data_IF_465883557245
#
_entry.id   IF_465883557245
#
_cell.length_a   1.000
_cell.length_b   1.000
_cell.length_c   1.000
_cell.angle_alpha   90.00
_cell.angle_beta   90.00
_cell.angle_gamma   90.00
#
_symmetry.space_group_name_H-M   'P 1'
#
loop_
_entity.id
_entity.type
_entity.pdbx_description
1 polymer ?
#
# COMPACT_ATOMS: atom_id res chain seq x y z
N UNK A 1 -20.26 60.72 -7.73
CA UNK A 1 -19.06 60.04 -8.27
C UNK A 1 -19.69 58.99 -8.35
N UNK A 2 -19.33 58.11 -9.57
CA UNK A 2 -19.38 57.16 -9.96
C UNK A 2 -18.31 56.31 -10.70
N UNK A 3 -17.25 55.99 -10.20
CA UNK A 3 -15.64 55.31 -10.48
C UNK A 3 -16.08 54.22 -10.17
N UNK A 4 -16.59 53.52 -8.99
CA UNK A 4 -16.17 52.19 -8.52
C UNK A 4 -16.70 50.94 -9.47
N UNK A 5 -17.39 51.06 -10.75
CA UNK A 5 -18.24 49.87 -11.20
C UNK A 5 -17.17 49.63 -11.72
N UNK A 6 -16.40 50.26 -12.86
CA UNK A 6 -15.16 49.35 -14.20
C UNK A 6 -13.97 48.58 -13.18
N UNK A 7 -13.44 49.37 -11.79
CA UNK A 7 -12.37 48.68 -11.24
C UNK A 7 -13.43 47.24 -10.53
N UNK A 8 -14.57 46.90 -9.95
CA UNK A 8 -14.67 45.69 -9.36
C UNK A 8 -14.92 44.72 -10.48
N UNK A 9 -15.53 45.03 -11.76
CA UNK A 9 -15.44 44.37 -13.28
C UNK A 9 -14.32 43.65 -13.45
N UNK A 10 -13.25 44.20 -13.54
CA UNK A 10 -11.81 44.19 -13.98
C UNK A 10 -11.32 43.00 -12.60
N UNK A 11 -11.76 43.46 -11.75
CA UNK A 11 -11.36 42.46 -10.30
C UNK A 11 -11.92 41.28 -10.58
N UNK A 12 -13.23 40.97 -10.82
CA UNK A 12 -13.64 39.86 -10.78
C UNK A 12 -13.60 39.42 -12.10
N UNK A 13 -13.17 39.67 -13.28
CA UNK A 13 -12.65 38.82 -14.47
C UNK A 13 -11.07 38.42 -14.31
N UNK A 14 -9.88 39.19 -13.54
CA UNK A 14 -8.80 38.37 -12.85
C UNK A 14 -9.08 37.61 -12.21
N UNK A 15 -9.98 37.34 -11.13
CA UNK A 15 -10.47 36.14 -10.51
C UNK A 15 -10.75 35.50 -10.58
N UNK A 16 -12.19 35.51 -11.77
CA UNK A 16 -12.57 34.58 -12.38
C UNK A 16 -10.75 33.74 -13.48
N UNK A 17 -10.63 34.38 -13.82
CA UNK A 17 -9.24 33.72 -14.98
C UNK A 17 -8.70 33.47 -14.19
N UNK A 18 -8.27 33.67 -12.07
CA UNK A 18 -6.82 33.22 -11.89
C UNK A 18 -7.40 31.53 -11.23
N UNK A 19 -9.09 31.53 -10.69
CA UNK A 19 -9.89 30.57 -10.39
C UNK A 19 -9.59 29.28 -11.52
N UNK A 20 -10.54 29.86 -12.70
CA UNK A 20 -10.31 28.61 -13.75
C UNK A 20 -9.26 28.14 -14.21
N UNK A 21 -7.88 28.82 -14.22
CA UNK A 21 -6.42 28.22 -14.05
C UNK A 21 -5.97 27.38 -12.94
N UNK A 22 -6.17 27.83 -11.93
CA UNK A 22 -6.47 26.83 -10.65
C UNK A 22 -6.87 25.48 -10.88
N UNK A 23 -8.03 25.46 -11.65
CA UNK A 23 -9.11 24.24 -11.74
C UNK A 23 -8.44 23.58 -12.69
N UNK A 24 -7.50 23.90 -13.77
CA UNK A 24 -7.09 23.42 -15.13
C UNK A 24 -5.84 22.52 -14.08
N UNK A 25 -4.93 22.88 -13.22
CA UNK A 25 -4.06 22.28 -12.64
C UNK A 25 -4.19 20.96 -12.00
N UNK A 26 -5.43 20.72 -11.47
CA UNK A 26 -5.93 19.81 -10.74
C UNK A 26 -6.66 18.95 -11.68
N UNK A 27 -6.95 18.97 -12.84
CA UNK A 27 -7.19 17.78 -13.52
C UNK A 27 -6.28 17.63 -14.13
N UNK A 28 -6.18 15.71 -14.95
CA UNK A 28 -5.39 15.05 -16.00
C UNK A 28 -4.69 15.68 -16.60
N UNK A 29 -4.67 17.10 -17.37
CA UNK A 29 -3.93 17.73 -18.30
C UNK A 29 -2.55 18.28 -17.13
N UNK A 30 -1.69 17.66 -18.01
CA UNK A 30 -0.42 18.84 -17.62
C UNK A 30 0.46 19.47 -19.20
N UNK A 31 -0.29 20.73 -19.13
CA UNK A 31 0.18 21.85 -20.00
C UNK A 31 1.72 22.14 -20.35
N UNK A 32 2.69 21.46 -19.15
CA UNK A 32 3.69 22.06 -18.84
C UNK A 32 4.52 20.93 -19.66
N UNK A 33 4.10 19.80 -18.92
CA UNK A 33 4.62 18.32 -20.21
C UNK A 33 4.39 18.32 -21.63
N UNK A 34 2.76 18.86 -22.09
CA UNK A 34 2.64 18.79 -23.46
C UNK A 34 2.98 19.80 -24.15
N UNK A 35 3.69 21.21 -23.12
CA UNK A 35 4.70 22.24 -23.88
C UNK A 35 5.83 21.69 -24.23
N UNK A 36 6.61 20.78 -23.23
CA UNK A 36 7.90 20.67 -23.10
C UNK A 36 8.04 19.62 -24.29
N UNK A 37 7.49 18.47 -24.68
CA UNK A 37 6.94 17.54 -25.80
C UNK A 37 7.11 18.05 -26.99
N UNK A 38 6.39 19.02 -27.14
CA UNK A 38 6.16 20.04 -28.10
C UNK A 38 6.87 20.85 -28.82
N UNK A 39 7.98 21.09 -27.60
CA UNK A 39 9.05 22.37 -28.11
C UNK A 39 10.31 21.39 -28.10
N UNK A 40 10.55 20.02 -28.26
CA UNK A 40 11.99 19.00 -28.56
C UNK A 40 12.44 19.37 -27.20
N UNK A 41 12.05 20.00 -25.93
CA UNK A 41 12.94 20.57 -24.67
C UNK A 41 12.50 18.68 -24.14
N UNK A 42 11.31 18.26 -23.99
CA UNK A 42 10.88 17.12 -23.53
C UNK A 42 11.73 15.68 -23.76
N UNK A 43 11.74 14.69 -22.70
CA UNK A 43 12.13 14.07 -22.78
C UNK A 43 12.29 12.78 -23.62
N UNK A 44 13.67 12.22 -24.34
CA UNK A 44 13.46 11.67 -25.08
C UNK A 44 13.19 10.07 -25.04
N UNK A 45 11.83 9.93 -25.92
CA UNK A 45 10.95 8.87 -25.80
C UNK A 45 11.70 7.60 -26.77
N UNK A 46 12.03 6.51 -26.42
CA UNK A 46 12.95 5.58 -27.48
C UNK A 46 10.92 4.78 -27.84
N UNK A 47 11.44 4.83 -29.32
CA UNK A 47 9.71 4.07 -29.61
C UNK A 47 9.77 2.42 -29.04
N UNK A 48 8.58 2.41 -28.95
CA UNK A 48 8.03 1.51 -27.99
C UNK A 48 8.12 -0.16 -29.55
N UNK A 49 8.24 -0.89 -28.93
CA UNK A 49 8.14 -2.07 -29.96
C UNK A 49 6.71 -2.07 -30.60
N UNK A 50 6.47 -2.94 -31.95
CA UNK A 50 5.02 -2.90 -31.87
C UNK A 50 4.45 -3.94 -31.43
N UNK A 51 4.32 -4.90 -31.17
CA UNK A 51 3.61 -5.41 -30.07
C UNK A 51 3.30 -4.94 -28.87
N UNK A 52 4.08 -4.11 -28.41
CA UNK A 52 3.49 -3.27 -27.37
C UNK A 52 2.67 -2.20 -27.14
N UNK A 53 2.71 -1.47 -28.50
CA UNK A 53 1.99 -0.46 -29.40
C UNK A 53 0.33 -0.99 -29.52
N UNK A 54 0.60 -2.18 -30.13
CA UNK A 54 -0.99 -2.85 -30.28
C UNK A 54 -1.67 -4.23 -29.19
N UNK A 55 -0.56 -3.85 -28.35
CA UNK A 55 -1.56 -4.94 -27.04
C UNK A 55 -1.88 -4.15 -25.99
N UNK A 56 -1.41 -2.50 -25.89
CA UNK A 56 -1.66 -1.85 -24.82
C UNK A 56 -2.91 -0.74 -25.03
N UNK A 57 -3.95 -0.90 -24.45
CA UNK A 57 -5.61 -0.06 -24.30
C UNK A 57 -5.59 0.95 -24.37
N UNK A 58 -5.91 1.14 -25.67
CA UNK A 58 -6.43 3.06 -25.96
C UNK A 58 -6.50 3.88 -25.06
N UNK A 59 -7.52 2.88 -23.91
CA UNK A 59 -8.15 3.88 -22.69
C UNK A 59 -7.79 3.09 -21.06
N UNK A 60 -7.32 3.49 -20.44
CA UNK A 60 -7.01 2.30 -18.93
C UNK A 60 -7.73 3.01 -18.23
N UNK A 61 -9.13 2.00 -18.13
CA UNK A 61 -10.33 2.37 -16.95
C UNK A 61 -9.79 2.04 -15.48
N UNK A 62 -8.48 2.98 -15.54
CA UNK A 62 -8.00 2.67 -13.62
C UNK A 62 -8.90 3.44 -12.78
N UNK A 63 -9.37 3.32 -11.49
CA UNK A 63 -9.62 4.08 -10.45
C UNK A 63 -8.81 4.43 -10.07
N UNK A 64 -8.78 5.86 -10.04
CA UNK A 64 -7.97 6.51 -8.97
C UNK A 64 -7.50 5.92 -7.80
N UNK A 65 -6.24 6.09 -6.76
CA UNK A 65 -5.93 6.31 -5.78
C UNK A 65 -6.80 7.20 -4.68
N UNK A 66 -7.64 6.31 -3.61
CA UNK A 66 -8.53 7.46 -3.30
C UNK A 66 -9.97 7.34 -3.34
N UNK A 67 -10.30 7.31 -4.73
CA UNK A 67 -11.36 7.27 -5.24
C UNK A 67 -12.06 5.95 -4.33
N UNK A 68 -13.58 5.95 -3.88
CA UNK A 68 -14.40 4.99 -3.52
C UNK A 68 -15.28 4.39 -4.87
N UNK A 69 -15.02 3.27 -4.29
CA UNK A 69 -16.14 2.73 -5.75
C UNK A 69 -17.32 2.73 -5.31
N UNK A 70 -18.24 3.14 -6.30
CA UNK A 70 -19.77 3.37 -6.06
C UNK A 70 -20.48 2.45 -5.88
N UNK A 71 -20.35 1.33 -6.44
CA UNK A 71 -20.58 -0.20 -6.28
C UNK A 71 -20.59 -0.74 -5.17
N UNK A 72 -19.88 0.01 -3.90
CA UNK A 72 -19.65 -0.74 -2.87
C UNK A 72 -20.82 -0.91 -1.86
N UNK A 73 -21.54 -2.39 -2.02
CA UNK A 73 -22.71 -2.50 -1.13
C UNK A 73 -22.48 -2.23 0.24
N UNK A 74 -21.51 -2.30 0.74
CA UNK A 74 -21.17 -2.24 2.20
C UNK A 74 -20.46 -1.00 2.31
N UNK A 75 -21.60 0.36 3.12
CA UNK A 75 -21.10 1.51 3.42
C UNK A 75 -19.31 1.19 4.58
N UNK A 76 -18.89 2.40 4.28
CA UNK A 76 -17.97 2.91 5.70
C UNK A 76 -18.69 2.55 6.75
N UNK A 77 -17.82 2.27 7.48
CA UNK A 77 -18.02 1.73 9.42
C UNK A 77 -18.04 3.19 9.67
N UNK A 78 -19.17 3.68 11.20
CA UNK A 78 -18.83 4.88 11.53
C UNK A 78 -18.12 5.01 12.23
N UNK A 79 -16.86 6.06 12.92
CA UNK A 79 -15.97 6.02 13.87
C UNK A 79 -16.97 5.56 15.04
N UNK A 80 -17.60 5.06 15.71
CA UNK A 80 -18.20 4.60 16.60
C UNK A 80 -18.24 2.92 16.43
N UNK A 81 -18.66 2.79 15.22
CA UNK A 81 -18.53 0.98 14.74
C UNK A 81 -17.16 0.67 14.83
N UNK A 82 -16.22 1.59 14.35
CA UNK A 82 -14.54 1.36 14.09
C UNK A 82 -14.14 1.24 15.79
N UNK A 83 -14.49 1.95 16.69
CA UNK A 83 -14.24 1.94 18.28
C UNK A 83 -14.75 0.93 18.94
N UNK A 84 -15.93 0.28 18.37
CA UNK A 84 -16.56 -0.79 18.88
C UNK A 84 -16.06 -1.92 18.59
N UNK A 85 -15.64 -2.23 16.96
CA UNK A 85 -14.59 -3.33 16.63
C UNK A 85 -13.23 -3.28 17.06
N UNK A 86 -12.72 -2.49 17.23
CA UNK A 86 -11.51 -2.24 18.22
C UNK A 86 -11.67 -2.76 19.91
N UNK A 87 -12.08 -2.53 20.40
CA UNK A 87 -12.71 -2.92 21.88
C UNK A 87 -12.98 -4.53 21.87
N UNK A 88 -13.75 -4.97 20.99
CA UNK A 88 -14.02 -6.20 20.61
C UNK A 88 -12.65 -7.04 20.56
N UNK A 89 -11.83 -6.68 19.41
CA UNK A 89 -10.91 -7.27 19.08
C UNK A 89 -10.03 -7.38 20.51
N UNK A 90 -9.96 -6.28 21.09
CA UNK A 90 -8.92 -6.51 22.18
C UNK A 90 -9.57 -7.31 23.79
N UNK A 91 -10.83 -7.52 23.54
CA UNK A 91 -11.04 -8.40 24.68
C UNK A 91 -10.79 -9.53 24.47
N UNK A 92 -11.20 -10.03 22.94
CA UNK A 92 -10.71 -11.01 22.38
C UNK A 92 -9.25 -11.92 22.39
N UNK A 93 -8.36 -10.76 22.30
CA UNK A 93 -6.90 -11.19 22.38
C UNK A 93 -6.97 -11.47 23.99
N UNK A 94 -7.57 -10.32 25.27
CA UNK A 94 -7.39 -10.77 26.26
C UNK A 94 -8.06 -12.48 26.99
N UNK A 95 -9.14 -12.60 26.41
CA UNK A 95 -9.26 -13.95 26.78
C UNK A 95 -8.47 -14.96 26.10
N UNK A 96 -7.92 -14.86 24.96
CA UNK A 96 -7.02 -16.02 24.03
C UNK A 96 -5.50 -16.04 25.22
N UNK A 97 -5.59 -14.65 25.61
CA UNK A 97 -4.03 -14.76 26.95
C UNK A 97 -4.48 -15.50 28.06
N UNK A 98 -5.68 -15.21 28.72
CA UNK A 98 -6.17 -16.08 29.59
C UNK A 98 -6.34 -17.44 29.39
N UNK A 99 -6.70 -17.40 28.39
CA UNK A 99 -6.89 -19.28 28.22
C UNK A 99 -5.40 -19.89 27.95
N UNK A 100 -4.52 -19.42 27.36
CA UNK A 100 -2.50 -19.43 27.41
C UNK A 100 -2.02 -19.38 28.14
N UNK A 101 -2.62 -18.90 28.99
CA UNK A 101 -2.04 -18.46 30.67
C UNK A 101 -2.30 -19.98 31.09
N UNK A 102 -3.84 -20.30 31.62
CA UNK A 102 -4.08 -21.30 31.89
C UNK A 102 -3.92 -22.61 31.65
N UNK A 103 -3.80 -22.36 30.14
CA UNK A 103 -3.34 -24.22 29.62
C UNK A 103 -1.97 -24.28 29.71
N UNK A 104 -0.77 -23.31 30.20
CA UNK A 104 0.12 -23.00 30.13
C UNK A 104 0.51 -23.62 31.57
N UNK A 105 0.13 -23.39 32.64
CA UNK A 105 -0.14 -23.57 34.20
C UNK A 105 -0.52 -25.15 34.01
N UNK A 106 -1.71 -26.01 33.50
CA UNK A 106 -1.79 -26.65 33.38
C UNK A 106 -1.48 -27.66 33.21
N UNK A 107 -0.41 -27.71 31.59
CA UNK A 107 0.38 -28.46 30.98
C UNK A 107 1.97 -28.48 31.13
N UNK A 108 2.31 -27.87 32.39
CA UNK A 108 3.48 -28.04 32.57
C UNK A 108 4.47 -29.03 33.03
N UNK A 109 4.63 -30.13 31.77
CA UNK A 109 4.76 -31.57 31.76
C UNK A 109 6.77 -31.06 32.26
N UNK A 110 7.48 -31.74 33.34
CA UNK A 110 9.33 -31.15 32.91
C UNK A 110 9.38 -31.90 31.37
N UNK A 111 10.29 -31.68 30.93
CA UNK A 111 11.02 -31.87 29.99
C UNK A 111 11.34 -33.87 30.53
N UNK A 112 10.63 -35.06 29.40
CA UNK A 112 11.51 -36.05 29.56
C UNK A 112 13.14 -36.31 29.38
N UNK A 113 13.49 -37.51 30.72
CA UNK A 113 14.65 -37.27 30.90
C UNK A 113 15.54 -37.63 29.31
N UNK A 114 16.93 -37.37 28.88
CA UNK A 114 17.85 -36.95 28.06
C UNK A 114 17.54 -38.89 27.85
N UNK A 115 17.24 -39.47 26.75
CA UNK A 115 17.13 -40.74 26.14
C UNK A 115 19.03 -41.00 26.20
N UNK A 116 19.20 -41.67 26.94
CA UNK A 116 21.10 -42.35 26.62
C UNK A 116 21.21 -43.26 25.60
N UNK A 117 22.01 -42.42 23.95
CA UNK A 117 22.23 -43.11 22.93
C UNK A 117 23.34 -44.30 23.29
N UNK A 118 23.41 -45.47 22.95
CA UNK A 118 23.76 -46.64 23.34
C UNK A 118 25.52 -45.70 22.68
N UNK A 119 26.43 -46.12 23.42
CA UNK A 119 27.96 -45.58 23.21
C UNK A 119 28.23 -46.21 21.80
N UNK A 120 28.83 -45.85 20.37
CA UNK A 120 29.56 -46.58 19.60
C UNK A 120 30.49 -47.16 20.05
N UNK A 121 30.51 -48.64 19.55
CA UNK A 121 31.17 -49.47 20.25
C UNK A 121 32.73 -49.19 19.68
N UNK A 122 33.86 -49.37 19.99
CA UNK A 122 35.25 -49.42 19.77
C UNK A 122 35.18 -49.92 18.47
N UNK A 123 36.72 -49.42 17.53
CA UNK A 123 36.87 -49.47 16.21
C UNK A 123 37.35 -50.45 16.54
N UNK A 124 37.95 -51.78 15.80
CA UNK A 124 39.03 -52.78 15.64
C UNK A 124 40.20 -52.64 15.34
N UNK A 125 41.61 -52.16 15.88
CA UNK A 125 42.73 -51.84 15.76
C UNK A 125 42.89 -52.57 14.37
N UNK A 126 43.13 -51.75 13.45
CA UNK A 126 43.95 -52.47 12.53
C UNK A 126 45.19 -52.90 12.59
N UNK A 127 45.78 -54.63 12.08
CA UNK A 127 47.44 -54.94 12.68
C UNK A 127 48.32 -54.17 11.42
N UNK A 128 49.29 -54.62 12.20
CA UNK A 128 50.25 -53.63 11.24
C UNK A 128 50.71 -54.68 10.33
N UNK A 129 51.04 -54.07 9.56
CA UNK A 129 51.62 -54.56 8.50
C UNK A 129 53.67 -54.23 8.52
N UNK A 130 54.40 -55.05 8.72
CA UNK A 130 55.60 -55.32 9.15
C UNK A 130 55.92 -55.71 7.43
N UNK A 131 57.23 -55.04 6.59
CA UNK A 131 57.59 -55.30 5.75
C UNK A 131 58.25 -56.96 5.21
#
# INVERSE_FOLDING_TARGET
MNFSTAASRRAAFLGVVFLAAGLSACSSANPTGEFLASSGLGPTVAPRPDFVAQSRPQSLDYMTIGTSDPGRATSARTAAEVKAAEAELDAARARSLAAGTAAATLGGTPPPPPVASPAAAPKPAGKSKTP
#
